data_IF_894331342476
#
_entry.id   IF_894331342476
#
_cell.length_a   1.000
_cell.length_b   1.000
_cell.length_c   1.000
_cell.angle_alpha   90.00
_cell.angle_beta   90.00
_cell.angle_gamma   90.00
#
_symmetry.space_group_name_H-M   'P 1'
#
loop_
_entity.id
_entity.type
_entity.pdbx_description
1 polymer ?
#
# COMPACT_ATOMS: atom_id res chain seq x y z
N UNK A 1 43.44 -40.81 -92.29
CA UNK A 1 43.57 -39.51 -93.39
C UNK A 1 43.47 -38.73 -92.34
N UNK A 2 44.26 -37.92 -92.19
CA UNK A 2 44.71 -36.42 -91.78
C UNK A 2 43.03 -35.36 -91.79
N UNK A 3 42.87 -34.66 -91.16
CA UNK A 3 43.53 -33.68 -89.98
C UNK A 3 42.51 -31.97 -89.66
N UNK A 4 43.26 -31.72 -88.52
CA UNK A 4 42.96 -30.55 -88.41
C UNK A 4 41.80 -30.05 -87.77
N UNK A 5 42.04 -29.03 -87.15
CA UNK A 5 41.51 -27.32 -86.49
C UNK A 5 40.70 -27.43 -85.11
N UNK A 6 41.62 -26.80 -84.04
CA UNK A 6 41.12 -25.74 -83.04
C UNK A 6 39.78 -25.13 -82.56
N UNK A 7 39.58 -25.46 -81.58
CA UNK A 7 38.49 -24.44 -81.27
C UNK A 7 38.69 -24.39 -79.98
N UNK A 8 38.89 -23.16 -79.59
CA UNK A 8 39.45 -22.71 -78.15
C UNK A 8 38.53 -22.75 -76.89
N UNK A 9 38.78 -23.29 -76.14
CA UNK A 9 38.34 -23.08 -74.30
C UNK A 9 39.08 -22.51 -73.91
N UNK A 10 38.85 -21.40 -73.02
CA UNK A 10 39.11 -20.61 -72.18
C UNK A 10 38.20 -20.77 -70.75
N UNK A 11 38.85 -20.74 -69.79
CA UNK A 11 37.60 -21.50 -68.68
C UNK A 11 36.96 -20.11 -68.01
N UNK A 12 35.94 -20.81 -67.20
CA UNK A 12 35.47 -20.05 -65.78
C UNK A 12 36.17 -19.15 -64.88
N UNK A 13 35.13 -17.76 -65.09
CA UNK A 13 35.65 -17.09 -63.67
C UNK A 13 34.54 -17.17 -62.71
N UNK A 14 34.70 -17.47 -61.22
CA UNK A 14 33.57 -17.84 -60.34
C UNK A 14 33.16 -16.85 -59.91
N UNK A 15 31.63 -16.58 -59.74
CA UNK A 15 30.78 -15.62 -59.26
C UNK A 15 31.43 -15.30 -57.78
N UNK A 16 31.75 -14.27 -57.13
CA UNK A 16 31.74 -14.30 -56.04
C UNK A 16 30.78 -13.41 -55.00
N UNK A 17 30.52 -14.15 -53.76
CA UNK A 17 29.05 -14.04 -53.20
C UNK A 17 28.68 -13.18 -52.69
N UNK A 18 27.80 -12.42 -52.40
CA UNK A 18 27.00 -10.85 -51.73
C UNK A 18 27.11 -10.52 -50.59
N UNK A 19 27.20 -9.75 -50.05
CA UNK A 19 27.35 -9.61 -48.74
C UNK A 19 26.32 -9.63 -47.99
N UNK A 20 26.50 -9.68 -46.12
CA UNK A 20 25.73 -10.36 -45.61
C UNK A 20 25.05 -8.96 -44.92
N UNK A 21 24.08 -8.73 -44.45
CA UNK A 21 23.20 -7.24 -44.23
C UNK A 21 23.89 -7.19 -42.26
N UNK A 22 24.72 -5.77 -42.34
CA UNK A 22 24.67 -5.96 -41.27
C UNK A 22 23.85 -4.79 -40.25
N UNK A 23 23.68 -5.58 -39.15
CA UNK A 23 22.81 -5.32 -37.94
C UNK A 23 22.92 -3.30 -37.67
N UNK A 24 21.64 -2.84 -37.29
CA UNK A 24 21.49 -1.28 -36.43
C UNK A 24 22.19 -1.09 -35.37
N UNK A 25 23.04 -0.41 -35.44
CA UNK A 25 23.99 0.40 -34.67
C UNK A 25 23.09 0.49 -33.38
N UNK A 26 23.30 0.08 -32.36
CA UNK A 26 22.46 0.17 -30.91
C UNK A 26 22.73 1.83 -30.42
N UNK A 27 21.56 2.72 -30.79
CA UNK A 27 21.51 3.70 -30.05
C UNK A 27 21.64 3.29 -29.16
N UNK A 28 22.83 4.45 -28.28
CA UNK A 28 22.90 4.66 -26.73
C UNK A 28 21.63 5.01 -26.12
N UNK A 29 21.20 4.11 -25.58
CA UNK A 29 19.65 5.35 -24.76
C UNK A 29 20.78 5.11 -23.68
N UNK A 30 20.02 6.64 -23.39
CA UNK A 30 20.74 6.93 -21.77
C UNK A 30 19.94 6.65 -20.77
N UNK A 31 21.14 5.95 -20.38
CA UNK A 31 20.69 5.11 -19.01
C UNK A 31 19.84 6.11 -18.17
N UNK A 32 18.96 6.14 -17.90
CA UNK A 32 18.41 6.85 -16.61
C UNK A 32 18.68 6.68 -15.60
N UNK A 33 20.50 6.94 -15.05
CA UNK A 33 20.55 6.66 -13.69
C UNK A 33 20.01 7.49 -12.93
N UNK A 34 18.54 7.11 -12.21
CA UNK A 34 18.20 7.37 -11.24
C UNK A 34 19.23 7.12 -10.05
N UNK A 35 19.96 8.28 -9.83
CA UNK A 35 20.78 8.58 -9.17
C UNK A 35 19.79 8.33 -7.68
N UNK A 36 19.93 7.65 -6.55
CA UNK A 36 19.42 7.62 -5.21
C UNK A 36 20.11 9.01 -4.83
N UNK A 37 19.06 10.21 -4.72
CA UNK A 37 19.31 11.48 -4.10
C UNK A 37 19.64 11.25 -2.29
N UNK A 38 20.92 11.88 -2.26
CA UNK A 38 21.45 12.02 -0.73
C UNK A 38 20.41 12.04 0.39
N UNK A 39 18.98 12.56 0.46
CA UNK A 39 17.81 12.35 0.82
C UNK A 39 16.99 11.11 1.25
N UNK A 40 17.48 10.51 0.28
CA UNK A 40 16.71 8.87 0.81
C UNK A 40 17.12 7.90 1.86
N UNK A 41 17.82 8.05 2.75
CA UNK A 41 18.16 8.01 3.96
C UNK A 41 17.04 8.66 5.12
N UNK A 42 16.33 8.53 4.72
CA UNK A 42 14.88 8.73 5.21
C UNK A 42 15.25 8.01 6.77
N UNK A 43 15.26 8.33 8.25
CA UNK A 43 15.70 7.81 9.08
C UNK A 43 14.44 6.87 9.40
N UNK A 44 14.36 5.39 10.15
CA UNK A 44 13.21 4.87 9.67
C UNK A 44 12.51 5.10 10.87
N UNK A 45 10.87 5.64 10.55
CA UNK A 45 9.91 5.69 11.20
C UNK A 45 9.85 5.09 12.20
N UNK A 46 9.69 5.99 13.69
CA UNK A 46 9.17 5.00 15.02
C UNK A 46 8.58 4.12 15.29
N UNK A 47 7.81 3.18 15.66
CA UNK A 47 6.69 2.82 15.99
C UNK A 47 5.75 4.03 17.04
N UNK A 48 6.14 4.82 17.49
CA UNK A 48 5.63 6.02 18.06
C UNK A 48 5.25 7.00 17.50
N UNK A 49 6.30 7.46 16.81
CA UNK A 49 5.75 8.31 15.46
C UNK A 49 4.57 7.91 14.38
N UNK A 50 4.99 6.63 14.35
CA UNK A 50 3.93 6.09 13.43
C UNK A 50 2.40 5.85 14.05
N UNK A 51 2.80 5.53 15.07
CA UNK A 51 1.05 5.62 15.89
C UNK A 51 0.57 6.63 16.59
N UNK A 52 1.36 8.08 16.63
CA UNK A 52 1.04 9.52 16.69
C UNK A 52 0.31 9.47 15.44
N UNK A 53 0.95 9.53 14.40
CA UNK A 53 0.65 9.83 12.71
C UNK A 53 -0.55 9.25 12.39
N UNK A 54 -1.06 7.91 13.12
CA UNK A 54 -2.00 7.22 12.84
C UNK A 54 -3.22 7.77 13.45
N UNK A 55 -3.04 8.06 14.79
CA UNK A 55 -4.07 9.12 16.16
C UNK A 55 -4.25 10.45 15.17
N UNK A 56 -3.40 10.78 14.02
CA UNK A 56 -4.02 12.12 14.03
C UNK A 56 -3.76 13.28 14.83
N UNK A 57 -3.26 14.52 14.63
CA UNK A 57 -3.41 15.59 15.61
C UNK A 57 -4.37 15.62 15.87
N UNK A 58 -4.56 16.31 17.26
CA UNK A 58 -5.77 16.67 18.54
C UNK A 58 -6.19 18.17 18.18
N UNK A 59 -5.51 19.04 18.12
CA UNK A 59 -5.36 20.33 17.64
C UNK A 59 -5.15 21.11 16.78
N UNK A 60 -4.76 22.29 16.59
CA UNK A 60 -3.91 22.99 15.81
C UNK A 60 -2.40 23.61 16.70
N UNK A 61 -2.78 22.98 17.66
CA UNK A 61 -1.43 23.24 18.71
C UNK A 61 -0.09 22.21 19.01
N UNK A 62 -1.01 20.50 18.74
CA UNK A 62 -0.25 19.51 18.40
C UNK A 62 0.96 20.04 17.80
N UNK A 63 2.22 20.04 18.01
CA UNK A 63 3.33 20.16 17.57
C UNK A 63 3.95 18.86 17.18
N UNK A 64 3.69 18.10 18.57
CA UNK A 64 4.15 16.89 18.19
C UNK A 64 3.86 15.93 17.36
N UNK A 65 1.96 15.42 17.05
CA UNK A 65 1.34 15.22 16.43
C UNK A 65 1.51 15.95 15.07
N UNK A 66 1.63 17.09 14.68
CA UNK A 66 2.12 17.57 13.32
C UNK A 66 3.96 16.83 12.94
N UNK A 67 4.68 17.13 13.79
CA UNK A 67 5.77 16.41 13.33
C UNK A 67 6.08 15.22 13.12
N UNK A 68 5.20 14.09 13.79
CA UNK A 68 4.65 12.72 13.59
C UNK A 68 4.17 12.41 12.38
N UNK A 69 3.62 13.29 12.05
CA UNK A 69 2.50 12.96 11.05
C UNK A 69 3.29 13.71 9.77
N UNK A 70 4.24 14.46 9.61
CA UNK A 70 5.17 14.67 8.54
C UNK A 70 6.33 13.82 8.46
N UNK A 71 6.57 13.20 9.79
CA UNK A 71 7.64 12.13 9.08
C UNK A 71 7.02 10.45 9.10
N UNK A 72 5.91 10.43 9.09
CA UNK A 72 5.17 9.21 8.53
C UNK A 72 4.85 9.59 7.18
N UNK A 73 4.58 10.89 6.60
CA UNK A 73 4.34 11.09 4.98
C UNK A 73 5.59 11.06 4.38
N UNK A 74 6.93 10.80 5.10
CA UNK A 74 8.30 10.68 4.25
C UNK A 74 8.29 8.96 4.11
N UNK A 75 7.74 8.31 4.94
CA UNK A 75 8.03 7.07 4.58
C UNK A 75 6.65 6.53 3.84
N UNK A 76 7.08 6.17 2.41
CA UNK A 76 5.81 5.67 1.23
C UNK A 76 5.12 4.58 2.09
N UNK A 77 5.21 3.26 2.55
CA UNK A 77 4.18 2.56 2.76
C UNK A 77 3.31 3.07 3.86
N UNK A 78 3.90 4.03 5.05
CA UNK A 78 3.00 4.52 6.05
C UNK A 78 1.79 6.13 5.75
N UNK A 79 2.84 6.84 4.61
CA UNK A 79 1.61 7.76 3.54
C UNK A 79 0.67 7.70 3.09
N UNK A 80 0.39 5.79 2.22
CA UNK A 80 -0.56 5.56 2.25
C UNK A 80 -1.44 5.18 2.39
N UNK A 81 -0.75 4.93 3.88
CA UNK A 81 -2.05 4.45 5.05
C UNK A 81 -2.80 5.80 5.44
N UNK A 82 -1.83 7.02 5.95
CA UNK A 82 -2.35 8.02 6.29
C UNK A 82 -3.13 8.68 5.43
N UNK A 83 -3.24 8.64 4.13
CA UNK A 83 -3.70 9.26 3.27
C UNK A 83 -5.07 8.30 2.96
N UNK A 84 -5.12 7.25 3.29
CA UNK A 84 -6.54 6.21 3.13
C UNK A 84 -7.07 6.73 4.25
N UNK A 85 -6.37 6.89 5.26
CA UNK A 85 -7.47 6.75 6.54
C UNK A 85 -7.97 8.15 6.71
N UNK A 86 -7.30 9.06 6.16
CA UNK A 86 -7.61 10.61 6.15
C UNK A 86 -8.91 10.79 5.21
N UNK A 87 -8.47 10.29 4.42
CA UNK A 87 -10.07 10.36 3.38
C UNK A 87 -11.27 9.73 3.85
N UNK A 88 -11.44 8.09 4.62
CA UNK A 88 -11.64 7.95 4.92
C UNK A 88 -12.71 8.49 6.26
N UNK A 89 -12.01 8.84 7.32
CA UNK A 89 -12.14 9.64 8.14
C UNK A 89 -13.39 10.70 7.74
N UNK A 90 -12.40 11.83 6.95
CA UNK A 90 -13.27 12.39 6.27
C UNK A 90 -14.90 12.73 5.62
N UNK A 91 -14.78 11.18 4.95
CA UNK A 91 -16.07 10.75 4.49
C UNK A 91 -17.01 10.26 5.52
N UNK A 92 -16.43 9.78 6.31
CA UNK A 92 -17.19 8.97 7.72
C UNK A 92 -17.95 10.34 8.72
N UNK A 93 -17.41 11.76 9.00
CA UNK A 93 -17.54 13.14 9.45
C UNK A 93 -18.49 13.26 8.48
N UNK A 94 -18.59 13.06 7.22
CA UNK A 94 -19.82 13.68 6.52
C UNK A 94 -20.95 12.98 7.11
N UNK A 95 -21.33 11.74 7.47
CA UNK A 95 -22.24 11.33 7.88
C UNK A 95 -22.70 11.50 9.44
N UNK A 96 -21.57 12.61 9.89
CA UNK A 96 -21.62 12.47 12.19
C UNK A 96 -21.15 11.45 11.99
N UNK A 97 -20.15 11.02 11.77
CA UNK A 97 -19.37 9.86 12.42
C UNK A 97 -18.11 10.23 13.10
N UNK A 98 -17.93 10.30 14.13
CA UNK A 98 -16.44 10.91 14.73
C UNK A 98 -15.99 9.69 15.17
N UNK A 99 -15.11 8.97 15.29
CA UNK A 99 -14.39 7.79 16.01
C UNK A 99 -13.78 8.86 17.89
N UNK A 100 -13.65 9.97 17.89
CA UNK A 100 -13.68 9.89 19.25
C UNK A 100 -14.62 9.78 20.30
N UNK A 101 -15.72 10.10 19.38
CA UNK A 101 -17.35 9.14 20.07
C UNK A 101 -17.40 7.96 20.70
N UNK A 102 -16.92 7.39 19.62
CA UNK A 102 -16.59 5.84 19.60
C UNK A 102 -15.85 5.24 20.77
N UNK A 103 -16.70 4.14 21.54
CA UNK A 103 -15.38 3.19 22.74
C UNK A 103 -16.09 2.19 22.18
N UNK A 104 -14.70 1.73 21.45
CA UNK A 104 -14.53 0.44 21.39
C UNK A 104 -14.08 -0.62 22.54
N UNK A 105 -14.54 -1.80 22.45
CA UNK A 105 -13.96 -2.95 23.66
C UNK A 105 -12.63 -3.39 22.82
N UNK A 106 -12.03 -3.56 23.69
CA UNK A 106 -9.84 -3.60 23.51
C UNK A 106 -10.16 -5.43 23.49
N UNK A 107 -9.67 -5.39 22.03
CA UNK A 107 -8.86 -6.63 22.29
C UNK A 107 -7.39 -6.67 22.26
N UNK A 108 -7.28 -7.98 23.32
CA UNK A 108 -6.09 -8.37 23.57
C UNK A 108 -5.18 -8.15 22.40
N UNK A 109 -3.89 -7.86 22.69
CA UNK A 109 -2.90 -7.73 21.67
C UNK A 109 -2.47 -9.15 20.58
N UNK A 110 -2.79 -10.61 21.54
CA UNK A 110 -2.59 -11.46 21.05
C UNK A 110 -3.64 -11.74 19.57
N UNK A 111 -4.73 -11.13 20.14
CA UNK A 111 -5.68 -11.00 18.56
C UNK A 111 -5.46 -10.06 17.67
N UNK A 112 -4.56 -9.13 17.51
CA UNK A 112 -3.89 -8.23 16.83
C UNK A 112 -3.03 -9.08 15.85
N UNK A 113 -1.64 -9.63 16.77
CA UNK A 113 -1.28 -10.89 15.92
C UNK A 113 -2.05 -11.75 15.14
N UNK A 114 -2.81 -12.42 15.49
CA UNK A 114 -3.31 -13.47 14.89
C UNK A 114 -3.73 -12.66 13.61
N UNK A 115 -4.17 -11.62 13.76
CA UNK A 115 -5.02 -11.20 12.73
C UNK A 115 -3.65 -10.44 11.25
N UNK A 116 -2.73 -10.17 12.05
CA UNK A 116 -1.53 -9.76 11.30
C UNK A 116 -0.71 -11.45 10.29
N UNK A 117 -1.09 -12.36 11.27
CA UNK A 117 -0.66 -13.54 10.88
C UNK A 117 -1.96 -13.65 9.72
N UNK A 118 -3.00 -13.04 9.45
CA UNK A 118 -3.83 -14.11 8.46
C UNK A 118 -5.04 -14.72 9.02
N UNK A 119 -5.36 -14.79 9.96
CA UNK A 119 -6.60 -15.19 10.86
C UNK A 119 -7.35 -14.61 10.28
N UNK A 120 -8.79 -15.36 10.41
CA UNK A 120 -10.27 -14.41 9.64
C UNK A 120 -11.11 -15.06 10.62
N UNK A 121 -12.33 -14.73 10.72
CA UNK A 121 -13.75 -14.68 10.94
C UNK A 121 -13.41 -15.31 12.71
N UNK A 122 -14.56 -15.73 13.36
CA UNK A 122 -14.43 -15.95 14.49
C UNK A 122 -13.27 -16.13 15.31
N UNK A 123 -12.26 -16.20 15.28
CA UNK A 123 -10.74 -16.27 16.00
C UNK A 123 -10.64 -14.38 16.32
N UNK A 124 -10.89 -13.58 15.22
CA UNK A 124 -10.74 -12.40 14.75
C UNK A 124 -11.81 -11.40 15.67
N UNK A 125 -12.88 -12.01 15.58
CA UNK A 125 -13.69 -11.51 16.23
C UNK A 125 -13.70 -10.65 17.04
N UNK A 126 -13.41 -10.63 17.75
CA UNK A 126 -12.98 -9.38 19.20
C UNK A 126 -12.06 -8.16 18.54
N UNK A 127 -11.38 -8.24 17.23
CA UNK A 127 -11.08 -6.63 16.93
C UNK A 127 -12.23 -5.77 16.54
N UNK A 128 -13.31 -6.31 16.04
CA UNK A 128 -14.28 -5.61 15.79
C UNK A 128 -15.35 -5.14 16.94
N UNK A 129 -14.18 -4.37 17.60
CA UNK A 129 -14.46 -3.77 18.93
C UNK A 129 -15.50 -2.34 19.11
N UNK A 130 -16.03 -1.55 17.88
CA UNK A 130 -17.17 -1.11 18.08
C UNK A 130 -18.40 -1.63 17.18
N UNK A 131 -19.56 -1.38 18.46
CA UNK A 131 -20.79 -2.06 18.50
C UNK A 131 -21.78 -0.54 18.75
N UNK A 132 -21.30 0.60 18.20
CA UNK A 132 -21.87 1.77 18.28
C UNK A 132 -23.13 1.01 17.19
N UNK A 133 -24.86 0.99 17.40
CA UNK A 133 -25.98 0.81 16.50
C UNK A 133 -26.22 1.92 15.68
N UNK A 134 -25.68 2.53 15.68
CA UNK A 134 -25.95 4.03 15.17
C UNK A 134 -25.12 4.12 13.45
N UNK A 135 -24.13 4.28 14.26
CA UNK A 135 -22.51 4.56 13.23
C UNK A 135 -22.40 3.02 12.51
N UNK A 136 -22.15 1.56 12.61
CA UNK A 136 -22.80 1.06 12.00
C UNK A 136 -24.02 1.19 11.22
N UNK A 137 -25.30 1.64 11.25
CA UNK A 137 -26.27 1.30 10.25
C UNK A 137 -26.06 2.67 9.38
N UNK A 138 -25.15 3.55 9.69
CA UNK A 138 -24.82 5.02 8.63
C UNK A 138 -23.90 4.33 7.85
N UNK A 139 -22.95 3.59 8.21
CA UNK A 139 -21.81 3.31 7.61
C UNK A 139 -22.02 2.25 6.55
N UNK A 140 -22.81 1.54 7.04
CA UNK A 140 -23.58 0.14 6.56
C UNK A 140 -24.39 0.67 5.38
N UNK A 141 -25.09 1.42 5.36
CA UNK A 141 -26.08 2.21 4.91
C UNK A 141 -25.60 3.21 3.27
N UNK A 142 -24.12 3.60 3.59
CA UNK A 142 -23.37 4.11 2.95
C UNK A 142 -22.51 3.56 2.14
N UNK A 143 -22.16 2.41 3.10
CA UNK A 143 -21.25 1.20 2.27
C UNK A 143 -22.04 0.76 0.95
N UNK A 144 -23.51 0.78 0.69
CA UNK A 144 -24.23 0.48 0.07
C UNK A 144 -24.66 1.68 -1.44
N UNK A 145 -25.03 2.85 -0.58
CA UNK A 145 -25.24 3.28 -1.55
C UNK A 145 -24.47 4.70 -2.45
N UNK A 146 -23.11 4.66 -2.05
CA UNK A 146 -22.12 5.45 -2.26
C UNK A 146 -21.18 4.53 -2.89
N UNK A 147 -20.58 4.24 -4.57
CA UNK A 147 -19.84 3.35 -4.95
C UNK A 147 -18.22 4.04 -4.38
N UNK A 148 -18.25 5.52 -4.27
CA UNK A 148 -16.79 6.12 -3.90
C UNK A 148 -16.95 5.81 -2.34
N UNK A 149 -17.39 5.69 -1.40
CA UNK A 149 -17.45 5.59 -0.32
C UNK A 149 -16.83 3.94 -0.23
N UNK A 150 -17.88 3.25 -0.53
CA UNK A 150 -17.34 2.12 -0.40
C UNK A 150 -15.90 1.76 -1.20
N UNK A 151 -15.34 2.36 -2.68
CA UNK A 151 -14.22 1.92 -2.91
C UNK A 151 -13.02 2.10 -2.22
N UNK A 152 -13.41 3.60 -1.57
CA UNK A 152 -12.75 4.11 -0.19
C UNK A 152 -12.14 3.56 1.01
N UNK A 153 -13.56 2.49 1.20
CA UNK A 153 -13.49 2.02 2.78
C UNK A 153 -12.14 0.68 2.27
N UNK A 154 -12.68 -0.09 1.26
CA UNK A 154 -12.02 -1.40 0.67
C UNK A 154 -10.47 -1.12 0.48
N UNK A 155 -10.41 0.42 -0.05
CA UNK A 155 -9.24 0.51 -0.27
C UNK A 155 -7.90 0.77 1.12
N UNK A 156 -8.84 1.19 1.61
CA UNK A 156 -8.31 2.02 3.37
C UNK A 156 -8.04 0.23 4.50
N UNK A 157 -9.06 -0.89 4.28
CA UNK A 157 -8.94 -1.73 5.09
C UNK A 157 -7.99 -2.67 4.46
N UNK A 158 -7.74 -2.50 2.47
CA UNK A 158 -6.63 -3.40 2.43
C UNK A 158 -5.00 -2.68 2.54
N UNK A 159 -4.90 -1.55 3.10
CA UNK A 159 -3.67 -1.06 3.35
C UNK A 159 -3.49 -1.17 4.61
N UNK A 160 -4.42 -0.73 5.53
CA UNK A 160 -4.53 -1.11 6.51
C UNK A 160 -3.84 -2.27 7.27
N UNK A 161 -4.37 -3.50 6.92
CA UNK A 161 -3.99 -5.18 6.88
C UNK A 161 -2.36 -5.45 6.60
N UNK A 162 -1.78 -4.80 5.16
CA UNK A 162 -0.46 -4.74 4.98
C UNK A 162 0.14 -4.20 5.72
N UNK A 163 0.05 -2.62 6.10
CA UNK A 163 0.73 -2.31 6.46
C UNK A 163 1.12 -2.24 8.58
N UNK A 164 -0.47 -3.12 8.68
CA UNK A 164 -0.53 -3.60 10.22
C UNK A 164 0.33 -4.37 10.39
N UNK A 165 0.78 -5.60 9.19
CA UNK A 165 1.49 -7.13 9.30
C UNK A 165 2.98 -6.83 9.21
N UNK A 166 3.48 -5.65 8.62
CA UNK A 166 4.88 -5.20 8.45
C UNK A 166 4.90 -4.73 9.98
N UNK A 167 4.54 -3.94 10.59
CA UNK A 167 4.16 -3.23 11.70
C UNK A 167 4.44 -4.20 13.26
N UNK A 168 3.50 -5.39 12.67
CA UNK A 168 3.57 -6.19 13.67
C UNK A 168 4.85 -7.16 14.46
N UNK A 169 5.69 -6.91 13.19
CA UNK A 169 6.78 -7.82 13.57
C UNK A 169 7.58 -7.23 14.48
N UNK A 170 7.68 -5.92 14.23
CA UNK A 170 8.54 -5.51 14.98
C UNK A 170 7.89 -4.55 16.52
N UNK A 171 6.91 -4.53 16.40
CA UNK A 171 5.89 -4.02 17.54
C UNK A 171 5.90 -4.60 18.76
N UNK A 172 6.26 -4.13 20.25
CA UNK A 172 5.76 -4.72 21.29
C UNK A 172 4.05 -4.83 21.52
N UNK A 173 3.57 -5.50 22.24
CA UNK A 173 2.36 -5.41 22.57
C UNK A 173 1.75 -4.09 23.35
N UNK A 174 2.51 -3.46 24.19
CA UNK A 174 2.26 -2.19 24.31
C UNK A 174 2.09 -1.35 23.21
N UNK A 175 2.67 -0.87 21.87
CA UNK A 175 3.04 -0.42 20.51
C UNK A 175 1.58 -1.25 20.28
N UNK A 176 1.33 -1.95 20.00
CA UNK A 176 -0.07 -2.70 19.58
C UNK A 176 -1.35 -2.13 20.10
N UNK A 177 -0.85 -2.24 21.65
CA UNK A 177 -2.33 -1.53 21.93
C UNK A 177 -2.40 0.09 22.08
N UNK A 178 -1.32 0.75 21.80
CA UNK A 178 -1.46 2.28 21.42
C UNK A 178 -1.98 2.40 20.02
N UNK A 179 -1.48 1.43 19.21
CA UNK A 179 -2.54 1.68 17.73
C UNK A 179 -3.79 1.38 18.07
N UNK A 180 -3.99 0.29 18.63
CA UNK A 180 -5.65 0.15 18.48
C UNK A 180 -6.58 0.88 18.98
N UNK A 181 -5.70 1.32 19.98
CA UNK A 181 -6.55 3.31 20.42
C UNK A 181 -6.24 3.72 19.45
N UNK A 182 -5.92 4.26 18.53
CA UNK A 182 -6.09 5.34 17.69
C UNK A 182 -7.75 5.66 16.75
N UNK A 183 -7.23 6.79 16.19
CA UNK A 183 -8.84 7.27 15.05
C UNK A 183 -8.68 5.88 13.79
N UNK A 184 -7.29 5.77 13.71
CA UNK A 184 -7.12 4.65 12.48
C UNK A 184 -7.75 3.69 12.46
N UNK A 185 -7.57 2.84 13.46
CA UNK A 185 -7.66 1.69 14.40
C UNK A 185 -9.41 2.03 14.41
N UNK A 186 -10.04 2.60 15.24
CA UNK A 186 -11.00 2.53 15.71
C UNK A 186 -12.14 2.69 14.41
N UNK A 187 -11.80 3.57 13.13
CA UNK A 187 -12.31 3.36 11.33
C UNK A 187 -12.23 2.10 11.17
N UNK A 188 -11.06 1.38 11.26
CA UNK A 188 -10.77 -0.39 10.54
C UNK A 188 -11.82 -0.69 11.42
N UNK A 189 -11.77 -1.06 12.39
CA UNK A 189 -13.10 -1.82 13.51
C UNK A 189 -14.65 -1.69 13.35
N UNK A 190 -14.59 -0.02 12.93
CA UNK A 190 -15.98 -0.06 12.88
C UNK A 190 -16.46 -0.85 11.10
N UNK A 191 -15.45 -0.01 9.75
CA UNK A 191 -15.56 -0.52 8.43
C UNK A 191 -15.13 -1.90 8.23
N UNK A 192 -14.02 -2.84 9.11
CA UNK A 192 -14.07 -4.07 9.10
C UNK A 192 -15.15 -4.89 9.71
N UNK A 193 -15.81 -4.45 10.63
CA UNK A 193 -17.42 -5.32 10.84
C UNK A 193 -18.79 -4.94 9.83
N UNK A 194 -18.54 -3.84 9.13
CA UNK A 194 -19.29 -3.57 7.91
C UNK A 194 -19.47 -3.91 6.51
N UNK A 195 -17.79 -4.77 6.49
CA UNK A 195 -16.86 -5.15 5.74
C UNK A 195 -17.22 -6.95 5.74
N UNK A 196 -17.76 -7.02 6.96
CA UNK A 196 -18.03 -8.56 7.33
C UNK A 196 -16.41 -9.34 7.34
N UNK A 197 -15.50 -8.29 7.72
CA UNK A 197 -13.95 -9.24 7.97
C UNK A 197 -13.65 -9.94 9.29
N UNK A 198 -15.26 -10.09 10.18
CA UNK A 198 -14.72 -10.07 11.41
C UNK A 198 -16.17 -11.26 11.90
N UNK A 199 -16.58 -11.91 10.86
CA UNK A 199 -17.85 -12.43 10.52
C UNK A 199 -17.11 -14.20 10.36
#
# INVERSE_FOLDING_TARGET
ALAGLQGREEPARPAAPAPAPTPPASEDQPTLALGTQAGDMTQPLSAEDFTRALNFPETAEDKAGFDALRRALKDRSAAQLVQAAQDVLTLLSQDGIYMDDLRPDRARPEVWRQFASGARGRTIAPLGGIRDRSSLALANARMRQDPIFRDAAHHFLRRFDRTFAEFEKQATDEEISMLADTRTARAFMLLGRCAGTFD
#
